data_IF_164941770074
#
_entry.id   IF_164941770074
#
_cell.length_a   1.000
_cell.length_b   1.000
_cell.length_c   1.000
_cell.angle_alpha   90.00
_cell.angle_beta   90.00
_cell.angle_gamma   90.00
#
_symmetry.space_group_name_H-M   'P 1'
#
loop_
_entity.id
_entity.type
_entity.pdbx_description
1 polymer ?
#
# COMPACT_ATOMS: atom_id res chain seq x y z
N UNK A 1 66.71 -24.68 23.28
CA UNK A 1 66.11 -25.38 22.84
C UNK A 1 64.45 -24.46 22.05
N UNK A 2 64.50 -24.34 20.81
CA UNK A 2 63.41 -24.10 20.20
C UNK A 2 62.49 -22.48 20.35
N UNK A 3 63.23 -22.07 19.79
CA UNK A 3 61.93 -20.67 19.76
C UNK A 3 60.99 -20.82 19.01
N UNK A 4 59.87 -20.78 19.51
CA UNK A 4 58.88 -21.00 19.09
C UNK A 4 58.62 -19.33 18.57
N UNK A 5 58.68 -19.49 17.17
CA UNK A 5 57.75 -18.27 16.57
C UNK A 5 56.51 -18.56 16.25
N UNK A 6 55.98 -18.21 17.66
CA UNK A 6 54.07 -18.19 17.39
C UNK A 6 53.54 -16.93 16.50
N UNK A 7 54.24 -17.44 14.85
CA UNK A 7 53.45 -16.51 13.73
C UNK A 7 51.79 -16.22 14.71
N UNK A 8 51.31 -15.78 15.40
CA UNK A 8 50.03 -14.93 15.76
C UNK A 8 49.31 -14.55 14.10
N UNK A 9 49.28 -15.78 13.57
CA UNK A 9 47.90 -15.33 11.97
C UNK A 9 47.28 -14.10 12.50
N UNK A 10 47.32 -12.92 13.23
CA UNK A 10 46.24 -12.26 13.38
C UNK A 10 46.09 -11.62 12.16
N UNK A 11 45.25 -12.29 10.84
CA UNK A 11 44.93 -11.77 9.43
C UNK A 11 43.77 -10.72 10.11
N UNK A 12 44.45 -9.32 10.45
CA UNK A 12 43.81 -8.15 10.70
C UNK A 12 43.22 -7.92 9.08
N UNK A 13 42.09 -7.95 8.69
CA UNK A 13 41.13 -7.43 7.91
C UNK A 13 42.31 -6.68 6.95
N UNK A 14 42.83 -7.50 5.49
CA UNK A 14 43.55 -7.18 4.40
C UNK A 14 43.12 -5.95 4.01
N UNK A 15 43.99 -4.39 4.24
CA UNK A 15 43.06 -3.24 3.71
C UNK A 15 43.53 -2.77 2.37
N UNK A 16 43.17 -3.51 1.83
CA UNK A 16 43.49 -3.04 0.16
C UNK A 16 42.79 -2.05 -0.11
N UNK A 17 42.94 -0.74 -0.82
CA UNK A 17 41.92 0.29 -0.75
C UNK A 17 40.98 0.60 -1.52
N UNK A 18 40.79 -0.52 -2.31
CA UNK A 18 39.36 -0.33 -3.18
C UNK A 18 38.21 -1.29 -3.18
N UNK A 19 38.28 -2.60 -2.91
CA UNK A 19 37.67 -3.53 -3.35
C UNK A 19 36.98 -4.27 -1.91
N UNK A 20 37.08 -3.82 -0.98
CA UNK A 20 36.37 -4.70 -0.14
C UNK A 20 34.58 -3.98 0.50
N UNK A 21 34.42 -3.31 -0.25
CA UNK A 21 33.18 -3.25 0.27
C UNK A 21 31.77 -4.30 0.43
N UNK A 22 32.14 -5.70 -0.46
CA UNK A 22 31.45 -6.80 -0.58
C UNK A 22 31.64 -7.66 0.97
N UNK A 23 30.86 -8.07 1.91
CA UNK A 23 30.81 -9.27 3.10
C UNK A 23 30.13 -10.32 2.71
N UNK A 24 30.94 -11.63 2.62
CA UNK A 24 29.70 -12.68 2.59
C UNK A 24 29.78 -13.02 4.32
N UNK A 25 28.56 -13.36 4.92
CA UNK A 25 27.51 -14.00 6.07
C UNK A 25 27.31 -15.09 5.68
N UNK A 26 27.72 -15.78 6.69
CA UNK A 26 26.63 -17.33 7.12
C UNK A 26 25.29 -16.78 8.23
N UNK A 27 24.58 -16.82 7.87
CA UNK A 27 23.22 -16.47 8.52
C UNK A 27 22.37 -17.64 9.12
N UNK A 28 22.32 -18.65 9.91
CA UNK A 28 21.61 -19.76 10.64
C UNK A 28 21.96 -20.80 9.46
N UNK A 29 22.94 -20.90 8.51
CA UNK A 29 23.74 -22.09 7.83
C UNK A 29 23.67 -21.04 6.29
N UNK A 30 22.90 -20.12 5.85
CA UNK A 30 22.86 -19.75 4.95
C UNK A 30 24.01 -18.94 4.49
N UNK A 31 24.19 -18.48 3.20
CA UNK A 31 25.49 -17.72 2.86
C UNK A 31 24.82 -16.50 1.86
N UNK A 32 24.89 -15.08 2.27
CA UNK A 32 24.35 -13.96 1.91
C UNK A 32 25.39 -12.77 2.13
N UNK A 33 25.06 -12.72 0.56
CA UNK A 33 26.49 -11.47 0.22
C UNK A 33 25.34 -9.50 0.55
N UNK A 34 26.46 -9.49 0.98
CA UNK A 34 25.87 -7.69 1.30
C UNK A 34 27.05 -6.95 1.23
N UNK A 35 27.17 -5.75 1.69
CA UNK A 35 28.22 -4.83 1.43
C UNK A 35 28.34 -3.83 2.66
N UNK A 36 29.95 -3.60 3.20
CA UNK A 36 29.66 -2.97 4.51
C UNK A 36 28.78 -1.75 4.92
N UNK A 37 28.76 -1.23 3.93
CA UNK A 37 28.14 0.33 3.64
C UNK A 37 26.38 -0.16 3.93
N UNK A 38 25.25 -1.46 3.66
CA UNK A 38 24.43 -1.99 4.06
C UNK A 38 24.26 -1.97 5.47
N UNK A 39 25.41 -3.26 6.00
CA UNK A 39 25.77 -3.73 7.55
C UNK A 39 25.65 -1.86 8.24
N UNK A 40 25.97 -1.39 7.77
CA UNK A 40 26.45 0.26 8.73
C UNK A 40 25.56 0.54 8.31
N UNK A 41 24.50 0.83 7.66
CA UNK A 41 23.18 1.83 7.50
C UNK A 41 23.12 2.83 8.57
N UNK A 42 22.79 1.61 10.18
CA UNK A 42 22.30 2.34 10.96
C UNK A 42 23.20 2.24 11.92
N UNK A 43 24.59 3.22 11.98
CA UNK A 43 25.58 2.94 12.75
C UNK A 43 25.62 2.45 14.21
N UNK A 44 24.52 3.01 15.03
CA UNK A 44 24.31 2.86 16.45
C UNK A 44 23.68 1.73 16.74
N UNK A 45 23.29 0.48 15.53
CA UNK A 45 22.75 -0.63 15.69
C UNK A 45 24.16 -1.41 15.95
N UNK A 46 23.20 -2.73 16.55
CA UNK A 46 24.59 -3.93 16.37
C UNK A 46 25.18 -4.19 15.29
N UNK A 47 24.10 -4.49 14.33
CA UNK A 47 25.28 -4.96 13.05
C UNK A 47 26.10 -3.31 12.54
N UNK A 48 25.96 -1.98 12.75
CA UNK A 48 26.40 -1.27 12.80
C UNK A 48 27.62 -1.33 13.44
N UNK A 49 27.66 -1.44 15.10
CA UNK A 49 28.88 -1.94 15.34
C UNK A 49 29.99 -3.30 15.16
N UNK A 50 28.95 -4.24 15.05
CA UNK A 50 29.92 -5.68 14.36
C UNK A 50 30.87 -5.12 13.24
N UNK A 51 30.28 -4.19 11.81
CA UNK A 51 30.74 -4.48 10.63
C UNK A 51 31.01 -2.79 10.24
N UNK A 52 31.37 -1.73 11.49
CA UNK A 52 32.19 -0.29 11.65
C UNK A 52 33.46 -0.42 11.39
N UNK A 53 34.09 0.60 10.88
CA UNK A 53 35.37 0.88 10.53
C UNK A 53 36.61 0.19 11.35
N UNK A 54 37.32 -0.28 11.52
CA UNK A 54 38.36 -0.03 12.76
C UNK A 54 37.23 -1.25 14.53
N UNK A 55 36.24 -1.98 14.17
CA UNK A 55 35.59 -2.55 14.89
C UNK A 55 36.55 -3.53 15.86
N UNK A 56 36.56 -3.34 17.02
CA UNK A 56 37.13 -4.64 17.86
C UNK A 56 35.76 -5.99 17.99
N UNK A 57 35.33 -6.22 17.44
CA UNK A 57 34.15 -7.40 17.67
C UNK A 57 34.87 -8.15 16.93
N UNK A 58 34.59 -9.39 18.36
CA UNK A 58 35.28 -10.87 17.62
C UNK A 58 34.73 -11.74 16.98
N UNK A 59 34.46 -11.74 15.62
CA UNK A 59 33.75 -12.66 14.94
C UNK A 59 33.92 -13.52 14.84
N UNK A 60 32.90 -14.80 15.42
CA UNK A 60 33.07 -15.79 15.09
C UNK A 60 33.05 -16.84 13.27
N UNK A 61 33.42 -17.27 12.77
CA UNK A 61 33.72 -17.36 11.55
C UNK A 61 33.46 -19.35 11.07
N UNK A 62 32.73 -19.40 10.20
CA UNK A 62 32.65 -20.65 9.86
C UNK A 62 33.64 -21.46 9.14
N UNK A 63 33.69 -22.83 8.52
CA UNK A 63 34.79 -23.16 8.29
C UNK A 63 35.73 -22.22 6.92
N UNK A 64 34.38 -21.97 6.18
CA UNK A 64 35.28 -21.29 5.11
C UNK A 64 35.33 -19.69 5.33
N UNK A 65 35.31 -19.44 6.68
CA UNK A 65 35.90 -18.01 7.16
C UNK A 65 35.00 -16.77 7.20
N UNK A 66 33.92 -16.97 6.49
CA UNK A 66 32.57 -16.28 6.31
C UNK A 66 31.78 -16.14 7.98
N UNK A 67 31.60 -14.89 8.43
CA UNK A 67 31.02 -14.76 9.63
C UNK A 67 29.93 -15.14 10.05
N UNK A 68 29.72 -15.72 10.93
CA UNK A 68 28.14 -16.26 11.45
C UNK A 68 27.66 -15.18 12.31
N UNK A 69 26.31 -15.28 11.66
CA UNK A 69 25.35 -14.37 12.51
C UNK A 69 24.28 -15.32 12.95
N UNK A 70 23.63 -15.96 13.98
CA UNK A 70 22.93 -16.88 14.83
C UNK A 70 21.77 -15.90 14.92
N UNK A 71 20.87 -16.57 13.40
CA UNK A 71 19.70 -15.57 13.19
C UNK A 71 18.79 -16.71 11.89
N UNK A 72 17.29 -16.65 11.78
CA UNK A 72 17.10 -17.08 10.87
C UNK A 72 17.23 -16.21 9.71
N UNK A 73 17.89 -16.96 8.11
CA UNK A 73 18.05 -16.16 7.17
C UNK A 73 17.12 -15.77 6.46
N UNK A 74 15.58 -16.01 6.71
CA UNK A 74 14.39 -15.54 5.72
C UNK A 74 14.21 -13.89 6.01
N UNK A 75 14.18 -14.13 7.86
CA UNK A 75 14.12 -12.74 8.82
C UNK A 75 14.90 -11.83 8.38
N UNK A 76 16.26 -12.10 8.19
CA UNK A 76 17.67 -11.40 8.25
C UNK A 76 17.31 -10.96 6.51
N UNK A 77 17.11 -11.69 5.67
CA UNK A 77 17.13 -11.10 4.25
C UNK A 77 16.34 -9.89 4.47
N UNK A 78 15.21 -10.12 4.93
CA UNK A 78 14.06 -8.90 5.37
C UNK A 78 14.95 -7.30 5.43
N UNK A 79 15.73 -7.75 6.72
CA UNK A 79 16.34 -6.56 7.46
C UNK A 79 17.27 -6.12 6.61
N UNK A 80 18.15 -6.95 5.56
CA UNK A 80 18.91 -6.71 4.83
C UNK A 80 17.88 -5.92 3.84
N UNK A 81 17.59 -6.25 3.52
CA UNK A 81 16.61 -5.24 2.22
C UNK A 81 16.32 -3.52 2.66
N UNK A 82 15.67 -4.06 3.86
CA UNK A 82 15.22 -2.94 4.38
C UNK A 82 16.79 -1.64 4.46
N UNK A 83 17.43 -2.36 4.55
CA UNK A 83 19.13 -1.30 4.60
C UNK A 83 19.28 -0.80 3.63
N UNK A 84 19.19 -1.71 2.41
CA UNK A 84 19.80 -1.71 1.10
C UNK A 84 18.94 -0.67 0.38
N UNK A 85 17.34 -0.52 0.89
CA UNK A 85 16.47 0.34 -0.28
C UNK A 85 15.64 1.19 0.67
N UNK A 86 15.69 1.27 2.12
CA UNK A 86 15.08 1.76 2.89
C UNK A 86 13.15 1.59 3.06
N UNK A 87 12.79 0.25 2.58
CA UNK A 87 11.13 -0.27 2.06
C UNK A 87 11.43 -1.74 2.94
N UNK A 88 10.46 -1.85 3.73
CA UNK A 88 9.92 -3.33 4.09
C UNK A 88 9.36 -4.06 2.86
N UNK A 89 9.42 -5.33 2.44
CA UNK A 89 9.32 -5.97 1.55
C UNK A 89 8.91 -7.21 2.33
N UNK A 90 8.22 -7.97 2.38
CA UNK A 90 7.47 -9.28 3.26
C UNK A 90 6.82 -9.76 1.82
N UNK A 91 7.11 -11.17 2.15
CA UNK A 91 6.48 -12.40 1.18
C UNK A 91 5.34 -12.60 2.28
N UNK A 92 4.01 -13.16 1.42
CA UNK A 92 2.48 -13.24 1.94
C UNK A 92 2.71 -14.34 3.21
N UNK A 93 3.80 -15.34 3.48
CA UNK A 93 3.62 -16.34 4.02
C UNK A 93 4.81 -16.15 5.58
N UNK A 94 5.76 -14.84 5.81
CA UNK A 94 6.79 -14.55 6.25
C UNK A 94 6.59 -14.30 7.80
N UNK A 95 5.88 -14.24 8.75
CA UNK A 95 5.61 -13.94 9.95
C UNK A 95 6.45 -12.58 10.29
N UNK A 96 5.74 -11.41 10.26
CA UNK A 96 6.21 -10.08 10.82
C UNK A 96 6.33 -10.54 11.66
N UNK A 97 6.39 -10.53 13.36
CA UNK A 97 6.99 -10.77 14.39
C UNK A 97 8.29 -11.57 14.41
N UNK A 98 8.81 -12.31 13.47
CA UNK A 98 9.85 -12.11 13.39
C UNK A 98 11.01 -11.50 12.69
N UNK A 99 10.44 -10.48 12.18
CA UNK A 99 11.16 -9.85 11.44
C UNK A 99 11.06 -8.32 13.03
N UNK A 100 10.52 -8.15 13.56
CA UNK A 100 10.50 -7.55 14.09
C UNK A 100 11.20 -7.46 16.01
N UNK A 101 11.16 -8.94 15.89
CA UNK A 101 11.81 -9.80 17.15
C UNK A 101 13.39 -9.33 17.03
N UNK A 102 13.90 -9.65 15.26
CA UNK A 102 15.16 -8.97 14.81
C UNK A 102 15.60 -8.42 14.91
N UNK A 103 14.51 -7.02 14.08
CA UNK A 103 15.48 -5.93 14.39
C UNK A 103 15.75 -5.49 15.99
N UNK A 104 14.75 -5.39 16.77
CA UNK A 104 14.66 -5.36 18.25
C UNK A 104 15.95 -6.25 18.68
N UNK A 105 16.44 -7.38 18.37
CA UNK A 105 17.51 -7.70 18.78
C UNK A 105 19.18 -7.10 18.11
N UNK A 106 19.11 -6.97 17.01
CA UNK A 106 19.99 -5.55 16.12
C UNK A 106 19.91 -4.46 16.49
N UNK A 107 19.23 -4.15 17.58
CA UNK A 107 18.82 -2.38 17.76
C UNK A 107 18.37 -1.69 16.50
N UNK A 108 17.77 -2.01 15.35
CA UNK A 108 17.41 -1.35 14.46
C UNK A 108 16.08 -0.43 14.46
N UNK A 109 16.34 0.50 15.19
CA UNK A 109 15.39 1.73 15.47
C UNK A 109 14.33 2.29 14.46
N UNK A 110 15.38 2.16 13.87
CA UNK A 110 14.27 2.99 12.17
C UNK A 110 13.18 1.92 11.29
N UNK A 111 14.29 0.84 11.80
CA UNK A 111 12.83 -0.32 11.12
C UNK A 111 12.01 -0.78 12.43
N UNK A 112 12.21 -0.80 13.75
CA UNK A 112 11.72 -1.05 14.72
C UNK A 112 10.07 -0.43 14.74
N UNK A 113 10.51 1.42 14.83
CA UNK A 113 9.84 2.42 14.62
C UNK A 113 8.76 2.01 13.70
N UNK A 114 9.27 2.20 11.85
CA UNK A 114 8.28 1.59 10.88
C UNK A 114 7.39 0.59 11.04
N UNK A 115 7.39 -0.92 11.76
CA UNK A 115 6.64 -1.62 11.99
C UNK A 115 5.79 -1.39 12.92
N UNK A 116 6.27 -0.80 14.36
CA UNK A 116 5.32 -0.07 14.80
C UNK A 116 4.42 0.78 14.58
N UNK A 117 4.87 1.74 13.91
CA UNK A 117 3.87 2.65 13.07
C UNK A 117 3.57 1.98 12.12
N UNK A 118 3.20 1.06 11.20
CA UNK A 118 2.35 0.07 10.78
C UNK A 118 1.78 -0.51 11.53
N UNK A 119 2.06 -1.46 12.66
CA UNK A 119 1.20 -2.19 13.30
C UNK A 119 0.55 -1.27 13.87
N UNK A 120 0.66 -0.02 14.07
CA UNK A 120 -0.29 1.03 14.94
C UNK A 120 -1.36 1.69 14.19
N UNK A 121 -0.47 1.72 13.05
CA UNK A 121 -1.74 2.10 11.86
C UNK A 121 -2.44 0.90 11.35
N UNK A 122 -2.49 0.25 11.47
CA UNK A 122 -3.48 -1.32 11.10
C UNK A 122 -4.16 -1.43 12.32
N UNK A 123 -3.75 -1.37 13.55
CA UNK A 123 -4.59 -1.22 14.72
C UNK A 123 -5.16 -0.18 15.44
N UNK A 124 -5.45 1.03 14.23
CA UNK A 124 -6.41 2.28 14.17
C UNK A 124 -7.56 2.48 13.06
N UNK A 125 -7.03 1.15 12.12
CA UNK A 125 -8.88 1.15 11.59
C UNK A 125 -9.13 0.01 11.98
N UNK A 126 -10.58 0.46 11.85
CA UNK A 126 -11.71 -0.03 12.39
C UNK A 126 -12.25 -0.98 10.64
N UNK A 127 -12.36 -2.01 11.31
CA UNK A 127 -13.72 -2.47 9.69
C UNK A 127 -15.16 -2.50 10.00
N UNK A 128 -15.58 -2.47 9.04
CA UNK A 128 -16.55 -1.73 8.72
C UNK A 128 -17.35 -2.58 7.83
N UNK A 129 -17.00 -2.92 6.40
CA UNK A 129 -17.56 -3.93 5.94
C UNK A 129 -16.41 -4.67 4.88
N UNK A 130 -17.15 -5.90 5.02
CA UNK A 130 -15.86 -6.86 4.19
C UNK A 130 -16.99 -7.10 3.29
N UNK A 131 -16.66 -7.42 2.26
CA UNK A 131 -17.20 -8.48 1.31
C UNK A 131 -16.51 -8.93 0.22
N UNK A 132 -16.47 -10.27 0.03
CA UNK A 132 -15.72 -11.28 -0.76
C UNK A 132 -17.17 -12.20 -2.05
N UNK A 133 -18.28 -11.76 -1.56
CA UNK A 133 -19.27 -12.10 -2.67
C UNK A 133 -18.84 -13.62 -2.71
N UNK A 134 -18.24 -14.55 -1.88
CA UNK A 134 -18.46 -16.05 -1.76
C UNK A 134 -19.57 -16.43 -1.95
N UNK A 135 -20.98 -16.05 -1.44
CA UNK A 135 -22.36 -16.34 -1.64
C UNK A 135 -22.84 -16.24 -2.87
N UNK A 136 -23.26 -17.04 -3.56
CA UNK A 136 -23.61 -16.81 -4.65
C UNK A 136 -25.65 -15.64 -4.79
N UNK A 137 -25.64 -16.04 -3.09
CA UNK A 137 -27.00 -14.62 -2.79
C UNK A 137 -26.04 -13.55 -2.42
N UNK A 138 -26.99 -12.45 -2.69
CA UNK A 138 -26.53 -11.18 -2.24
C UNK A 138 -27.27 -11.21 -0.66
N UNK A 139 -26.49 -10.49 -0.01
CA UNK A 139 -26.71 -10.03 1.65
C UNK A 139 -27.27 -8.62 1.40
N UNK A 140 -28.30 -9.05 1.31
CA UNK A 140 -29.85 -8.00 1.18
C UNK A 140 -29.84 -7.19 2.54
N UNK A 141 -29.20 -7.53 3.70
CA UNK A 141 -28.93 -6.45 4.81
C UNK A 141 -28.28 -5.65 4.68
N UNK A 142 -27.10 -5.84 4.09
CA UNK A 142 -25.86 -4.99 3.78
C UNK A 142 -26.42 -4.36 2.51
N UNK A 143 -26.67 -4.76 1.08
CA UNK A 143 -26.50 -4.26 -0.02
C UNK A 143 -28.53 -4.15 -0.45
N UNK A 144 -28.14 -2.58 -1.25
CA UNK A 144 -29.06 -2.56 -2.32
C UNK A 144 -28.43 -2.63 -3.52
N UNK A 145 -29.41 -3.57 -4.72
CA UNK A 145 -29.70 -3.01 -5.84
C UNK A 145 -30.25 -2.02 -6.88
N UNK A 146 -29.81 -1.59 -7.92
CA UNK A 146 -30.68 -0.67 -8.65
C UNK A 146 -30.28 -1.12 -9.80
N UNK A 147 -31.47 -1.14 -10.46
CA UNK A 147 -31.24 -1.52 -11.79
C UNK A 147 -32.68 -0.64 -13.01
N UNK A 148 -32.44 0.67 -12.79
CA UNK A 148 -33.04 2.03 -13.59
C UNK A 148 -32.96 2.06 -14.72
N UNK A 149 -31.70 1.82 -15.40
CA UNK A 149 -30.64 1.67 -15.88
C UNK A 149 -31.54 0.71 -17.63
N UNK A 150 -31.67 0.66 -18.68
CA UNK A 150 -31.95 -0.81 -19.88
C UNK A 150 -31.20 -1.46 -19.32
N UNK A 151 -31.55 -2.45 -19.68
CA UNK A 151 -30.66 -3.66 -19.51
C UNK A 151 -30.10 -3.85 -18.43
N UNK A 152 -29.74 -3.13 -16.75
CA UNK A 152 -29.17 -3.17 -16.24
C UNK A 152 -29.62 -4.39 -15.57
N UNK A 153 -28.34 -5.50 -15.01
CA UNK A 153 -28.54 -6.35 -14.23
C UNK A 153 -27.10 -6.76 -13.26
N UNK A 154 -27.36 -7.83 -12.81
CA UNK A 154 -25.91 -8.18 -11.93
C UNK A 154 -25.81 -9.92 -11.61
N UNK A 155 -24.54 -9.96 -11.82
CA UNK A 155 -24.20 -12.09 -11.22
C UNK A 155 -23.34 -11.80 -10.17
N UNK A 156 -23.80 -12.92 -9.11
CA UNK A 156 -22.94 -13.28 -8.24
C UNK A 156 -22.14 -14.43 -8.66
N UNK A 157 -20.87 -14.90 -8.65
CA UNK A 157 -20.34 -16.07 -9.19
C UNK A 157 -18.64 -16.09 -8.79
N UNK A 158 -17.91 -17.01 -8.53
CA UNK A 158 -16.79 -17.08 -8.03
C UNK A 158 -16.37 -16.37 -6.72
N UNK A 159 -16.66 -15.76 -6.19
CA UNK A 159 -16.36 -14.78 -5.28
C UNK A 159 -16.65 -13.46 -5.79
N UNK A 160 -17.29 -13.01 -6.78
CA UNK A 160 -17.11 -11.85 -7.43
C UNK A 160 -18.81 -11.11 -7.47
N UNK A 161 -18.83 -9.60 -7.70
CA UNK A 161 -20.31 -8.94 -7.94
C UNK A 161 -20.33 -8.50 -9.37
N UNK A 162 -20.73 -9.08 -10.40
CA UNK A 162 -21.02 -8.59 -12.00
C UNK A 162 -21.99 -7.18 -11.48
N UNK A 163 -21.43 -6.08 -11.93
CA UNK A 163 -22.25 -5.16 -12.74
C UNK A 163 -22.50 -5.31 -14.40
N UNK A 164 -23.84 -5.26 -14.57
CA UNK A 164 -23.97 -5.37 -16.01
C UNK A 164 -24.64 -3.90 -16.44
N UNK A 165 -24.53 -3.14 -17.54
CA UNK A 165 -25.23 -1.98 -18.50
C UNK A 165 -26.11 -0.67 -17.07
N UNK A 166 -24.64 -0.60 -16.14
CA UNK A 166 -25.44 0.57 -14.72
C UNK A 166 -26.21 0.08 -13.96
N UNK A 167 -26.01 -1.45 -13.50
CA UNK A 167 -26.70 -1.82 -12.02
C UNK A 167 -25.34 -0.79 -10.94
N UNK A 168 -26.59 -0.50 -10.00
CA UNK A 168 -25.77 0.19 -8.78
C UNK A 168 -25.84 -0.87 -7.74
N UNK A 169 -24.70 -1.34 -7.22
CA UNK A 169 -24.65 -1.74 -5.77
C UNK A 169 -24.33 -0.48 -4.60
N UNK A 170 -25.19 -0.65 -4.21
CA UNK A 170 -25.39 0.63 -3.02
C UNK A 170 -25.43 -0.12 -1.53
N UNK A 171 -24.58 0.66 -0.56
CA UNK A 171 -24.54 0.29 0.56
C UNK A 171 -26.02 0.41 1.36
N UNK A 172 -26.08 0.01 2.14
CA UNK A 172 -26.92 0.28 3.56
C UNK A 172 -26.94 0.83 4.49
N UNK A 173 -25.28 0.90 5.11
CA UNK A 173 -24.64 1.67 5.81
C UNK A 173 -24.09 2.30 5.36
N UNK A 174 -24.15 4.16 5.78
CA UNK A 174 -23.71 5.22 5.53
C UNK A 174 -21.92 5.26 6.35
N UNK A 175 -21.21 5.61 5.13
CA UNK A 175 -19.43 5.55 5.56
C UNK A 175 -19.28 7.46 5.52
N UNK A 176 -19.55 7.90 6.83
CA UNK A 176 -19.22 9.57 7.09
C UNK A 176 -17.51 9.52 6.98
N UNK A 177 -17.03 10.71 6.37
CA UNK A 177 -15.67 11.17 6.95
C UNK A 177 -15.59 11.77 7.89
N UNK A 178 -16.67 12.71 8.70
CA UNK A 178 -16.61 13.48 9.61
C UNK A 178 -16.56 12.14 10.98
N UNK A 179 -17.04 11.22 10.68
CA UNK A 179 -16.47 10.07 11.70
C UNK A 179 -14.99 9.60 11.97
N UNK A 180 -14.10 10.12 11.10
CA UNK A 180 -12.91 9.18 10.63
C UNK A 180 -12.29 9.11 9.40
N UNK A 181 -11.04 9.33 8.82
CA UNK A 181 -11.12 9.02 7.58
C UNK A 181 -11.25 7.45 7.02
N UNK A 182 -12.38 7.98 5.93
CA UNK A 182 -12.65 6.37 5.51
C UNK A 182 -11.53 5.77 4.40
N UNK A 183 -11.32 4.85 4.07
CA UNK A 183 -10.80 4.06 3.47
C UNK A 183 -11.24 2.59 2.83
N UNK A 184 -11.74 3.12 1.29
CA UNK A 184 -12.67 1.98 0.79
C UNK A 184 -11.34 1.15 -0.36
N UNK A 185 -11.31 0.22 0.01
CA UNK A 185 -10.33 -0.61 -0.97
C UNK A 185 -11.62 -1.92 -1.81
N UNK A 186 -10.93 -2.42 -3.17
CA UNK A 186 -11.69 -3.47 -3.72
C UNK A 186 -10.84 -4.22 -5.02
N UNK A 187 -10.78 -4.99 -5.92
CA UNK A 187 -10.39 -5.15 -7.24
C UNK A 187 -11.47 -5.71 -7.88
N UNK A 188 -11.07 -4.17 -9.27
CA UNK A 188 -12.11 -4.02 -10.16
C UNK A 188 -11.30 -5.05 -11.22
N UNK A 189 -12.85 -5.55 -12.08
CA UNK A 189 -11.84 -6.02 -13.60
C UNK A 189 -12.92 -6.04 -14.68
N UNK A 190 -12.59 -5.25 -15.52
CA UNK A 190 -13.83 -4.77 -16.80
C UNK A 190 -13.51 -6.21 -17.61
N UNK A 191 -14.68 -6.17 -18.02
CA UNK A 191 -15.33 -7.24 -19.58
C UNK A 191 -14.31 -6.93 -21.06
N UNK A 192 -14.50 -5.47 -21.12
CA UNK A 192 -13.93 -4.55 -22.45
C UNK A 192 -13.70 -3.33 -22.04
N UNK A 193 -12.80 -2.99 -22.97
CA UNK A 193 -12.14 -1.81 -22.70
C UNK A 193 -12.62 -0.34 -22.99
N UNK A 194 -14.14 -0.52 -23.38
CA UNK A 194 -14.72 0.59 -23.15
C UNK A 194 -15.28 0.31 -21.77
N UNK A 195 -15.77 -0.32 -20.73
CA UNK A 195 -16.20 -0.05 -19.22
C UNK A 195 -15.54 0.90 -18.65
N UNK A 196 -16.34 1.00 -17.49
CA UNK A 196 -15.77 2.56 -17.03
C UNK A 196 -15.49 1.61 -15.57
N UNK A 197 -14.64 2.32 -14.43
CA UNK A 197 -14.74 2.45 -13.17
C UNK A 197 -15.01 3.15 -12.51
N UNK A 198 -15.78 3.17 -12.29
CA UNK A 198 -16.90 4.26 -11.07
C UNK A 198 -17.46 3.42 -9.60
N UNK A 199 -16.70 4.44 -8.66
CA UNK A 199 -17.35 4.32 -7.30
C UNK A 199 -17.65 5.91 -6.46
N UNK A 200 -18.52 6.28 -6.02
CA UNK A 200 -18.83 7.44 -5.15
C UNK A 200 -18.86 7.42 -3.90
N UNK A 201 -19.12 7.89 -3.21
CA UNK A 201 -18.71 8.46 -1.49
C UNK A 201 -19.82 9.70 -1.56
N UNK A 202 -19.99 10.03 -0.41
CA UNK A 202 -20.95 10.92 0.09
C UNK A 202 -22.16 11.10 -0.72
N UNK A 203 -23.17 10.54 -1.07
CA UNK A 203 -24.04 9.83 -2.11
C UNK A 203 -24.70 9.27 -1.16
N UNK A 204 -26.54 9.74 -1.61
CA UNK A 204 -27.85 9.15 -0.84
C UNK A 204 -28.03 7.84 -2.42
N UNK A 205 -27.16 7.21 -2.96
CA UNK A 205 -27.39 6.54 -3.73
C UNK A 205 -28.18 6.56 -4.96
N UNK A 206 -28.48 7.56 -5.52
CA UNK A 206 -29.86 7.82 -6.33
C UNK A 206 -29.10 7.97 -7.64
N UNK A 207 -29.89 7.62 -9.12
CA UNK A 207 -28.87 8.25 -10.18
C UNK A 207 -29.78 9.63 -11.09
N UNK A 208 -29.30 10.05 -11.93
CA UNK A 208 -30.15 11.10 -12.40
C UNK A 208 -31.23 10.48 -13.36
N UNK A 209 -31.78 9.56 -13.73
CA UNK A 209 -32.31 8.80 -14.49
C UNK A 209 -31.54 9.24 -16.67
N UNK A 210 -31.89 8.46 -16.79
CA UNK A 210 -32.07 8.88 -18.32
C UNK A 210 -31.60 10.10 -18.79
N UNK A 211 -30.52 9.61 -20.04
CA UNK A 211 -29.58 8.82 -20.16
C UNK A 211 -28.77 7.92 -20.02
N UNK A 212 -28.30 8.36 -18.81
CA UNK A 212 -26.65 7.76 -18.75
C UNK A 212 -26.81 7.47 -17.32
N UNK A 213 -27.92 7.86 -16.62
CA UNK A 213 -28.39 7.00 -15.09
C UNK A 213 -27.03 7.57 -13.89
N UNK A 214 -26.09 8.29 -14.33
CA UNK A 214 -24.88 8.65 -13.19
C UNK A 214 -25.43 9.22 -11.97
N UNK A 215 -24.35 8.82 -10.94
CA UNK A 215 -24.91 9.13 -9.49
C UNK A 215 -25.13 10.90 -9.61
N UNK A 216 -26.53 10.76 -9.18
CA UNK A 216 -26.89 12.19 -9.27
C UNK A 216 -25.99 13.18 -8.20
N UNK A 217 -25.06 12.77 -6.63
CA UNK A 217 -24.84 13.44 -5.62
C UNK A 217 -23.85 12.85 -4.82
N UNK A 218 -22.95 13.70 -4.75
CA UNK A 218 -21.53 12.95 -3.63
C UNK A 218 -20.16 13.19 -4.68
N UNK A 219 -19.12 12.72 -4.17
CA UNK A 219 -18.00 12.49 -4.91
C UNK A 219 -17.85 10.91 -5.81
N UNK A 220 -17.81 11.13 -7.15
CA UNK A 220 -17.41 10.16 -7.77
C UNK A 220 -16.04 9.54 -8.16
N UNK A 221 -15.22 8.75 -8.12
CA UNK A 221 -13.83 8.08 -8.51
C UNK A 221 -13.81 7.72 -9.54
N UNK A 222 -13.93 8.29 -10.62
CA UNK A 222 -13.76 7.76 -12.04
C UNK A 222 -12.64 7.50 -12.87
N UNK A 223 -12.40 6.46 -13.49
CA UNK A 223 -11.36 6.07 -14.15
C UNK A 223 -12.05 5.32 -15.67
N UNK A 224 -11.62 6.34 -16.98
CA UNK A 224 -12.10 5.50 -18.20
C UNK A 224 -11.10 6.06 -19.18
N UNK A 225 -10.81 5.84 -20.50
CA UNK A 225 -9.95 6.11 -21.23
C UNK A 225 -8.79 6.73 -21.02
N UNK A 226 -8.05 5.92 -19.89
CA UNK A 226 -6.36 6.42 -19.52
C UNK A 226 -6.51 7.43 -18.74
N UNK A 227 -7.74 8.09 -18.51
CA UNK A 227 -8.08 9.65 -17.36
C UNK A 227 -8.82 8.41 -15.93
N UNK A 228 -7.68 9.29 -15.37
CA UNK A 228 -8.71 9.82 -13.57
C UNK A 228 -8.61 10.62 -13.44
N UNK A 229 -10.08 10.58 -12.68
CA UNK A 229 -10.75 12.07 -12.09
C UNK A 229 -11.60 11.71 -11.15
N UNK A 230 -12.14 13.04 -10.35
CA UNK A 230 -12.34 12.71 -9.15
C UNK A 230 -13.53 13.81 -9.26
N UNK A 231 -15.05 13.58 -9.65
CA UNK A 231 -15.78 14.42 -10.15
C UNK A 231 -16.71 14.37 -8.79
N UNK A 232 -17.19 16.16 -8.55
CA UNK A 232 -18.53 16.21 -7.79
C UNK A 232 -19.33 16.38 -8.74
N UNK A 233 -20.53 15.22 -7.74
CA UNK A 233 -21.70 15.47 -8.20
C UNK A 233 -22.94 16.26 -7.28
N UNK A 234 -24.04 17.02 -7.83
CA UNK A 234 -25.17 17.83 -7.30
C UNK A 234 -24.29 19.38 -6.68
N UNK A 235 -24.39 19.35 -5.37
CA UNK A 235 -23.46 20.34 -4.42
C UNK A 235 -22.24 19.96 -4.72
N UNK A 236 -21.58 19.30 -4.35
CA UNK A 236 -20.23 18.67 -4.24
C UNK A 236 -19.37 19.28 -4.86
N UNK A 237 -18.22 20.15 -4.16
CA UNK A 237 -17.54 20.89 -5.90
C UNK A 237 -16.30 20.13 -5.01
N UNK A 238 -15.12 19.32 -5.90
CA UNK A 238 -13.86 19.33 -5.64
C UNK A 238 -12.73 20.90 -5.96
N UNK A 239 -12.38 21.02 -5.10
CA UNK A 239 -11.94 22.45 -5.56
C UNK A 239 -10.15 22.92 -4.83
N UNK A 240 -9.57 21.59 -4.69
CA UNK A 240 -8.26 21.92 -4.43
C UNK A 240 -7.70 21.29 -5.98
N UNK A 241 -6.51 22.15 -6.08
CA UNK A 241 -5.18 21.62 -7.55
C UNK A 241 -5.35 20.18 -7.09
N UNK A 242 -5.59 19.18 -8.23
CA UNK A 242 -5.53 17.94 -8.68
C UNK A 242 -4.16 17.74 -8.83
N UNK A 243 -3.52 16.96 -7.78
CA UNK A 243 -2.20 15.99 -7.52
C UNK A 243 -2.48 14.82 -8.31
N UNK A 244 -1.39 14.40 -9.40
CA UNK A 244 -1.47 13.08 -10.26
C UNK A 244 -0.22 12.63 -10.04
N UNK A 245 -0.22 11.61 -9.42
CA UNK A 245 1.35 10.46 -9.49
C UNK A 245 1.02 9.19 -10.35
N UNK A 246 2.21 8.94 -11.37
CA UNK A 246 2.08 7.76 -11.79
C UNK A 246 3.36 6.74 -11.48
N UNK A 247 3.28 5.22 -11.35
CA UNK A 247 4.27 4.73 -11.13
C UNK A 247 4.22 3.71 -12.34
N UNK A 248 5.22 4.11 -13.66
CA UNK A 248 5.79 3.36 -15.01
C UNK A 248 4.04 4.05 -15.91
N UNK A 249 3.68 3.50 -17.34
CA UNK A 249 2.59 3.39 -18.00
C UNK A 249 1.52 2.71 -17.56
N UNK A 250 0.35 3.35 -16.30
CA UNK A 250 -0.42 2.78 -15.97
C UNK A 250 -1.56 2.59 -17.07
N UNK A 251 -2.35 0.76 -17.06
CA UNK A 251 -2.84 0.60 -18.31
C UNK A 251 -4.19 -0.45 -17.77
N UNK A 252 -5.25 0.29 -17.65
CA UNK A 252 -6.22 -0.16 -17.11
C UNK A 252 -6.78 -1.49 -18.22
N UNK A 253 -6.27 -2.51 -17.99
CA UNK A 253 -6.63 -3.76 -19.56
C UNK A 253 -8.13 -4.43 -19.26
N UNK A 254 -8.61 -5.13 -20.49
CA UNK A 254 -10.04 -6.17 -20.17
C UNK A 254 -9.35 -6.99 -19.51
N UNK A 255 -10.28 -7.57 -18.37
CA UNK A 255 -9.88 -8.89 -18.39
C UNK A 255 -8.54 -8.87 -17.32
N UNK A 256 -7.85 -7.32 -16.69
CA UNK A 256 -6.89 -7.70 -16.31
C UNK A 256 -7.71 -6.89 -14.49
N UNK A 257 -7.15 -7.78 -13.57
CA UNK A 257 -7.49 -7.35 -12.25
C UNK A 257 -6.81 -5.98 -11.75
N UNK A 258 -7.58 -5.45 -11.34
CA UNK A 258 -7.24 -3.75 -10.91
C UNK A 258 -7.08 -3.78 -9.64
N UNK A 259 -6.31 -3.49 -8.87
CA UNK A 259 -6.97 -2.83 -7.02
C UNK A 259 -7.35 -1.52 -7.48
N UNK A 260 -7.97 -1.21 -5.93
CA UNK A 260 -8.12 -0.21 -5.94
C UNK A 260 -8.26 0.47 -4.67
N UNK A 261 -7.71 1.98 -4.55
CA UNK A 261 -8.03 2.26 -3.67
C UNK A 261 -8.32 3.50 -2.90
N UNK A 262 -9.48 3.99 -2.10
CA UNK A 262 -10.26 5.43 -2.24
C UNK A 262 -9.85 5.78 -0.73
N UNK A 263 -9.61 6.86 -0.17
CA UNK A 263 -9.31 8.02 0.36
C UNK A 263 -10.19 9.29 0.87
N UNK A 264 -11.09 8.95 1.95
CA UNK A 264 -11.47 10.24 2.32
C UNK A 264 -11.31 10.93 3.54
N UNK A 265 -11.14 12.00 3.86
CA UNK A 265 -11.00 12.16 5.42
C UNK A 265 -11.92 13.67 5.64
N UNK A 266 -12.46 13.79 4.71
CA UNK A 266 -13.56 15.22 4.87
C UNK A 266 -13.19 16.49 4.26
N UNK A 267 -12.02 16.48 4.29
CA UNK A 267 -11.15 16.92 3.26
C UNK A 267 -10.47 17.39 2.05
N UNK A 268 -9.80 16.39 2.11
CA UNK A 268 -8.50 15.33 1.11
C UNK A 268 -9.45 14.50 0.67
N UNK A 269 -9.59 14.29 -0.78
CA UNK A 269 -10.34 13.15 -1.26
C UNK A 269 -8.99 12.14 -2.12
N UNK A 270 -8.36 11.34 -2.16
CA UNK A 270 -7.91 10.56 -3.65
C UNK A 270 -8.75 9.09 -3.58
N UNK A 271 -7.83 8.63 -4.69
CA UNK A 271 -7.89 7.52 -5.40
C UNK A 271 -7.08 6.90 -6.02
N UNK A 272 -6.26 5.65 -6.03
CA UNK A 272 -5.42 4.37 -6.92
C UNK A 272 -5.88 3.77 -7.18
N UNK A 273 -5.37 3.92 -8.35
CA UNK A 273 -5.15 2.46 -9.26
C UNK A 273 -3.91 1.65 -9.77
N UNK A 274 -3.94 0.56 -9.37
CA UNK A 274 -2.59 -0.45 -9.55
C UNK A 274 -2.50 -1.77 -10.15
N UNK A 275 -2.34 -2.31 -11.05
CA UNK A 275 -1.83 -3.45 -11.49
C UNK A 275 -0.73 -4.19 -11.38
N UNK A 276 -0.30 -5.30 -10.69
CA UNK A 276 0.49 -6.46 -9.76
C UNK A 276 1.49 -6.29 -11.17
N UNK A 277 1.31 -7.30 -12.27
CA UNK A 277 1.73 -7.52 -12.81
C UNK A 277 2.96 -6.90 -13.80
N UNK A 278 2.56 -6.00 -14.26
CA UNK A 278 3.29 -4.38 -14.56
C UNK A 278 4.00 -3.67 -13.47
N UNK A 279 3.07 -4.06 -12.20
CA UNK A 279 3.94 -2.96 -11.48
C UNK A 279 3.38 -1.23 -11.90
N UNK A 280 2.38 -1.32 -12.39
CA UNK A 280 2.11 0.04 -12.60
C UNK A 280 1.26 0.53 -11.70
N UNK A 281 0.87 2.01 -11.64
CA UNK A 281 -0.24 2.97 -11.27
C UNK A 281 -0.55 3.96 -11.07
N UNK A 282 -1.95 4.14 -11.02
CA UNK A 282 -2.01 5.99 -11.21
C UNK A 282 -2.53 6.67 -9.78
N UNK A 283 -2.78 7.69 -9.22
CA UNK A 283 -3.04 8.24 -7.64
C UNK A 283 -3.52 9.75 -8.26
N UNK A 284 -4.81 9.42 -7.90
CA UNK A 284 -5.29 11.07 -7.79
C UNK A 284 -5.74 11.92 -6.64
N UNK A 285 -5.56 12.65 -6.56
CA UNK A 285 -5.75 13.38 -4.89
C UNK A 285 -5.75 14.92 -5.33
N UNK A 286 -7.21 15.19 -4.79
CA UNK A 286 -7.77 16.70 -4.27
C UNK A 286 -8.53 17.33 -3.41
N UNK A 287 -8.90 18.43 -3.38
CA UNK A 287 -9.53 18.77 -1.78
C UNK A 287 -10.97 18.77 -2.23
N UNK A 288 -11.43 18.16 -1.49
CA UNK A 288 -13.54 18.18 -1.06
C UNK A 288 -13.63 18.51 0.03
N UNK A 289 -14.18 19.80 0.38
CA UNK A 289 -14.82 19.89 2.03
C UNK A 289 -16.25 20.05 2.42
N UNK A 290 -16.82 19.97 0.83
CA UNK A 290 -18.29 19.82 0.70
C UNK A 290 -18.86 18.81 1.72
N UNK A 291 -19.35 18.81 2.54
CA UNK A 291 -20.65 17.81 3.29
C UNK A 291 -21.99 17.52 2.41
N UNK A 292 -21.74 16.08 2.83
CA UNK A 292 -23.37 15.88 1.88
C UNK A 292 -23.88 14.91 3.31
N UNK A 293 -25.30 14.82 3.62
CA UNK A 293 -25.86 14.51 4.70
C UNK A 293 -26.16 12.71 4.37
N UNK A 294 -26.22 12.25 3.71
CA UNK A 294 -25.91 10.71 3.05
C UNK A 294 -24.74 10.47 2.46
N UNK A 295 -24.13 9.53 3.00
CA UNK A 295 -22.82 8.91 3.08
C UNK A 295 -23.07 7.07 2.42
N UNK A 296 -23.47 6.73 1.45
CA UNK A 296 -23.46 5.33 0.87
C UNK A 296 -22.52 5.32 0.30
N UNK A 297 -21.86 4.07 0.24
CA UNK A 297 -21.18 3.59 -0.96
C UNK A 297 -21.80 3.41 -1.97
N UNK A 298 -21.27 4.06 -3.02
CA UNK A 298 -22.52 3.51 -4.34
C UNK A 298 -21.18 2.95 -4.87
N UNK A 299 -21.40 1.60 -5.92
CA UNK A 299 -20.48 1.34 -7.10
C UNK A 299 -21.60 0.97 -8.53
N UNK A 300 -21.14 1.08 -9.63
CA UNK A 300 -21.81 1.14 -10.81
C UNK A 300 -20.38 1.24 -12.11
N UNK A 301 -21.02 0.23 -12.99
CA UNK A 301 -20.18 0.39 -14.37
C UNK A 301 -20.73 1.30 -15.12
N UNK A 302 -20.23 1.24 -16.34
CA UNK A 302 -20.39 1.49 -17.61
C UNK A 302 -22.08 1.31 -17.61
N UNK A 303 -23.43 2.33 -18.38
CA UNK A 303 -24.35 1.76 -19.31
C UNK A 303 -24.35 0.92 -20.74
N UNK A 304 -25.48 0.54 -21.04
CA UNK A 304 -25.31 -0.09 -22.38
C UNK A 304 -24.90 1.15 -23.25
N UNK A 305 -24.30 0.74 -24.11
CA UNK A 305 -23.84 1.04 -25.79
C UNK A 305 -24.46 0.83 -27.03
N UNK A 306 -25.31 1.37 -27.09
CA UNK A 306 -26.17 0.89 -28.59
C UNK A 306 -26.34 -0.68 -28.84
N UNK A 307 -26.31 -1.39 -29.00
CA UNK A 307 -25.98 -2.97 -28.66
C UNK A 307 -25.61 -3.73 -27.63
N UNK A 308 -23.98 -3.43 -27.65
CA UNK A 308 -23.27 -3.78 -26.51
C UNK A 308 -23.22 -3.54 -25.24
N UNK A 309 -23.74 -4.80 -24.96
CA UNK A 309 -23.22 -4.65 -23.03
C UNK A 309 -22.40 -4.16 -22.46
N UNK A 310 -22.40 -3.78 -21.56
CA UNK A 310 -20.74 -3.53 -20.57
C UNK A 310 -20.98 -3.78 -19.30
N UNK A 311 -20.19 -4.36 -18.75
CA UNK A 311 -19.92 -5.28 -17.60
C UNK A 311 -18.21 -5.25 -16.97
N UNK A 312 -18.47 -5.35 -15.45
CA UNK A 312 -17.18 -5.14 -14.62
C UNK A 312 -17.41 -6.25 -13.38
N UNK A 313 -16.34 -6.37 -13.10
CA UNK A 313 -15.97 -7.07 -11.96
C UNK A 313 -15.71 -6.60 -10.79
N UNK A 314 -16.62 -6.85 -9.43
CA UNK A 314 -16.02 -6.33 -8.00
C UNK A 314 -15.46 -7.50 -7.56
N UNK A 315 -14.44 -7.33 -6.59
CA UNK A 315 -14.22 -8.55 -5.28
C UNK A 315 -13.36 -7.70 -4.25
N UNK A 316 -13.20 -8.55 -3.12
CA UNK A 316 -12.50 -8.32 -1.96
C UNK A 316 -12.62 -6.79 -1.90
N UNK A 317 -13.89 -6.17 -1.68
CA UNK A 317 -14.75 -4.89 -1.34
C UNK A 317 -14.60 -4.93 0.18
N UNK A 318 -14.26 -3.77 0.64
CA UNK A 318 -13.37 -3.37 2.17
C UNK A 318 -13.60 -1.77 2.52
N UNK A 319 -14.70 -1.56 3.62
CA UNK A 319 -14.67 -0.42 3.94
C UNK A 319 -13.65 -0.46 5.34
N UNK A 320 -13.08 0.53 5.76
CA UNK A 320 -12.32 1.13 7.03
C UNK A 320 -12.66 2.33 7.08
N UNK A 321 -12.38 2.62 8.59
CA UNK A 321 -12.21 3.98 9.72
C UNK A 321 -11.32 3.97 9.94
N UNK A 322 -10.58 5.16 9.92
CA UNK A 322 -9.35 5.98 11.27
C UNK A 322 -10.03 5.73 12.42
N UNK A 323 -9.59 5.19 13.76
CA UNK A 323 -10.36 5.83 15.03
C UNK A 323 -9.60 6.64 15.60
N UNK A 324 -8.07 7.01 15.44
CA UNK A 324 -7.40 7.93 16.07
C UNK A 324 -7.97 9.21 15.70
N UNK A 325 -7.99 10.05 16.84
CA UNK A 325 -8.22 11.38 16.72
C UNK A 325 -7.26 12.09 16.09
N UNK A 326 -5.88 11.39 15.49
CA UNK A 326 -4.93 12.39 15.23
C UNK A 326 -4.93 12.03 13.38
N UNK A 327 -4.61 13.06 12.97
CA UNK A 327 -4.88 12.37 11.18
C UNK A 327 -4.08 11.72 11.21
N UNK A 328 -4.23 10.18 9.99
CA UNK A 328 -3.39 9.51 9.48
C UNK A 328 -1.89 10.35 8.78
N UNK A 329 -2.26 11.03 8.33
CA UNK A 329 -1.42 11.75 7.39
C UNK A 329 -1.08 13.27 8.23
N UNK A 330 -0.20 13.17 9.18
CA UNK A 330 0.42 14.39 9.72
C UNK A 330 1.21 15.18 8.87
N UNK A 331 0.11 16.12 8.50
CA UNK A 331 0.70 17.04 7.85
C UNK A 331 2.47 18.04 8.36
N UNK A 332 2.07 18.07 9.42
CA UNK A 332 3.61 18.17 10.06
C UNK A 332 4.55 17.06 10.25
N UNK A 333 5.22 16.78 9.14
CA UNK A 333 5.99 16.24 8.50
C UNK A 333 7.46 17.46 9.59
N UNK A 334 7.74 16.97 10.58
CA UNK A 334 8.65 17.60 11.32
C UNK A 334 9.78 18.56 10.61
N UNK A 335 9.76 19.65 10.94
CA UNK A 335 10.46 20.45 9.57
C UNK A 335 12.57 20.40 10.02
N UNK A 336 12.25 19.46 11.02
CA UNK A 336 13.67 18.80 11.13
C UNK A 336 14.52 18.30 10.67
N UNK A 337 14.47 17.82 9.24
CA UNK A 337 15.71 17.22 8.02
C UNK A 337 16.12 18.60 7.47
N UNK A 338 15.86 20.15 7.79
CA UNK A 338 16.25 21.24 6.76
C UNK A 338 17.46 21.72 7.86
N UNK A 339 17.84 21.71 8.80
CA UNK A 339 18.74 22.70 9.85
C UNK A 339 19.89 21.82 10.19
N UNK A 340 20.16 20.85 9.77
CA UNK A 340 21.73 20.40 10.25
C UNK A 340 22.41 20.87 8.51
N UNK A 341 22.46 21.65 7.91
CA UNK A 341 23.59 22.09 6.60
C UNK A 341 24.04 23.44 7.09
N UNK A 342 23.86 23.99 8.56
CA UNK A 342 24.38 24.92 9.12
C UNK A 342 25.79 24.77 9.75
N UNK A 343 27.06 24.98 9.04
CA UNK A 343 28.05 24.51 9.68
C UNK A 343 29.19 24.10 8.55
N UNK A 344 28.95 25.42 7.75
CA UNK A 344 30.27 25.17 7.14
C UNK A 344 30.44 26.99 6.59
N UNK A 345 31.10 27.61 7.48
CA UNK A 345 31.88 28.80 7.94
C UNK A 345 32.38 28.43 9.05
N UNK A 346 33.99 28.18 8.69
CA UNK A 346 34.82 29.07 9.90
C UNK A 346 35.88 28.27 8.67
#
# INVERSE_FOLDING_TARGET
MNNINLELNNEFIVINNNQNEWVKLNVGGQIIHTTLTTLTKEKGSMLGLMFKKDTTWKHTRDENGFILIDADPRYFMVILNFLRHGEIVVEPNLNYYGVLSLARYFGLNSLTDLIDNEENNKNSWSNLLEENFVSNELDYNRWIVQRDSPGSNFILEEGKFKLINRAYLVSKEQFNPDDGEIRITGIWTKDSQEDFFQVATRSDGSNQGSPYFEVKNGIEFHYSRGQATIIGRGSILPSGMVKIKKQGEFFFGAGVPVHFEIFDDGCTVSFSLWETTHNTSITIETTCTNKNLTNYLVIHNREKINTNSMSSWISNLKVSRWDKSTPRRNRYRRLTDKRLNLNTSM
#
